data_IF_883599623881
#
_entry.id   IF_883599623881
#
_cell.length_a   1.000
_cell.length_b   1.000
_cell.length_c   1.000
_cell.angle_alpha   90.00
_cell.angle_beta   90.00
_cell.angle_gamma   90.00
#
_symmetry.space_group_name_H-M   'P 1'
#
loop_
_entity.id
_entity.type
_entity.pdbx_description
1 polymer ?
#
# COMPACT_ATOMS: atom_id res chain seq x y z
N UNK A 1 31.06 -23.26 15.79
CA UNK A 1 30.46 -23.95 13.90
C UNK A 1 28.84 -24.60 14.38
N UNK A 2 27.89 -23.98 14.48
CA UNK A 2 26.45 -24.76 14.88
C UNK A 2 26.27 -25.59 12.95
N UNK A 3 26.10 -26.32 13.14
CA UNK A 3 25.78 -27.19 11.96
C UNK A 3 24.87 -26.62 11.74
N UNK A 4 24.29 -26.33 10.35
CA UNK A 4 22.88 -26.02 9.55
C UNK A 4 22.30 -26.70 9.57
N UNK A 5 20.98 -27.26 10.25
CA UNK A 5 20.40 -28.00 9.66
C UNK A 5 18.99 -27.34 9.04
N UNK A 6 19.17 -27.77 7.79
CA UNK A 6 17.87 -27.28 6.90
C UNK A 6 16.13 -27.87 7.30
N UNK A 7 16.23 -28.79 7.77
CA UNK A 7 14.68 -28.85 8.16
C UNK A 7 14.18 -28.60 9.42
N UNK A 8 15.20 -28.16 10.58
CA UNK A 8 15.03 -27.46 11.63
C UNK A 8 14.69 -26.03 11.46
N UNK A 9 15.61 -25.47 10.11
CA UNK A 9 15.39 -23.81 9.89
C UNK A 9 14.49 -23.55 9.00
N UNK A 10 14.09 -25.09 7.93
CA UNK A 10 12.12 -25.01 7.54
C UNK A 10 11.28 -24.73 8.40
N UNK A 11 11.46 -25.62 9.32
CA UNK A 11 10.37 -25.82 10.85
C UNK A 11 10.24 -24.45 11.57
N UNK A 12 11.30 -23.54 11.28
CA UNK A 12 11.47 -22.39 12.14
C UNK A 12 10.75 -21.40 11.32
N UNK A 13 11.40 -20.96 10.07
CA UNK A 13 10.73 -20.33 8.72
C UNK A 13 9.20 -20.50 8.68
N UNK A 14 8.65 -21.55 8.94
CA UNK A 14 7.06 -21.76 8.96
C UNK A 14 6.37 -21.20 10.64
N UNK A 15 7.03 -21.37 11.64
CA UNK A 15 6.49 -20.18 12.56
C UNK A 15 6.55 -18.74 12.70
N UNK A 16 7.76 -18.23 11.74
CA UNK A 16 7.95 -17.27 11.29
C UNK A 16 6.33 -16.64 10.41
N UNK A 17 6.55 -17.37 9.25
CA UNK A 17 5.25 -17.12 8.31
C UNK A 17 4.19 -17.01 9.38
N UNK A 18 3.88 -18.26 10.11
CA UNK A 18 2.25 -18.24 10.74
C UNK A 18 2.46 -16.89 11.97
N UNK A 19 3.25 -16.19 12.22
CA UNK A 19 3.44 -15.03 13.02
C UNK A 19 3.52 -13.58 11.79
N UNK A 20 4.35 -13.52 10.73
CA UNK A 20 3.74 -12.99 9.57
C UNK A 20 2.44 -12.54 9.64
N UNK A 21 1.83 -13.93 8.93
CA UNK A 21 -0.07 -14.09 8.87
C UNK A 21 -1.07 -13.52 10.54
N UNK A 22 -0.45 -13.23 11.29
CA UNK A 22 -1.35 -12.98 12.32
C UNK A 22 -0.92 -10.91 12.61
N UNK A 23 0.23 -10.92 12.18
CA UNK A 23 0.56 -9.71 12.08
C UNK A 23 0.12 -8.53 10.77
N UNK A 24 -0.17 -9.18 9.91
CA UNK A 24 -0.83 -9.30 8.50
C UNK A 24 -2.57 -8.55 9.34
N UNK A 25 -2.97 -9.81 9.39
CA UNK A 25 -4.59 -9.65 9.78
C UNK A 25 -4.79 -8.54 10.16
N UNK A 26 -3.86 -8.30 11.76
CA UNK A 26 -4.11 -6.64 12.77
C UNK A 26 -3.99 -5.74 11.90
N UNK A 27 -3.08 -5.66 11.14
CA UNK A 27 -2.69 -4.33 10.22
C UNK A 27 -3.65 -4.21 9.06
N UNK A 28 -4.37 -5.32 8.10
CA UNK A 28 -5.49 -5.45 7.28
C UNK A 28 -6.66 -4.28 8.38
N UNK A 29 -6.99 -5.19 9.76
CA UNK A 29 -7.96 -4.55 10.87
C UNK A 29 -7.81 -2.85 10.79
N UNK A 30 -6.63 -2.40 10.56
CA UNK A 30 -6.17 -1.20 11.49
C UNK A 30 -6.50 -0.14 9.80
N UNK A 31 -5.49 -0.76 8.86
CA UNK A 31 -6.04 -0.07 7.62
C UNK A 31 -7.41 -0.23 7.11
N UNK A 32 -8.43 -1.41 7.49
CA UNK A 32 -9.86 -0.87 7.10
C UNK A 32 -10.21 -0.23 7.76
N UNK A 33 -10.48 0.12 8.93
CA UNK A 33 -10.86 1.18 9.74
C UNK A 33 -10.35 2.67 9.13
N UNK A 34 -8.83 2.84 8.66
CA UNK A 34 -8.56 4.33 8.22
C UNK A 34 -9.43 4.55 7.26
N UNK A 35 -9.66 3.31 5.73
CA UNK A 35 -10.57 3.44 4.82
C UNK A 35 -11.67 3.88 5.17
N UNK A 36 -12.38 3.29 6.11
CA UNK A 36 -13.75 3.57 6.84
C UNK A 36 -13.78 5.05 6.64
N UNK A 37 -12.73 5.43 7.99
CA UNK A 37 -13.05 6.74 8.16
C UNK A 37 -12.81 7.90 7.15
N UNK A 38 -12.01 7.59 6.06
CA UNK A 38 -11.35 8.37 4.78
C UNK A 38 -12.93 8.30 4.19
N UNK A 39 -13.63 7.11 4.18
CA UNK A 39 -15.11 7.04 3.18
C UNK A 39 -16.06 7.71 3.79
N UNK A 40 -15.96 8.15 5.04
CA UNK A 40 -16.78 8.54 5.71
C UNK A 40 -16.81 10.36 5.89
N UNK A 41 -15.30 10.57 5.49
CA UNK A 41 -14.83 12.27 5.23
C UNK A 41 -15.15 12.40 4.01
N UNK A 42 -15.21 12.20 2.86
CA UNK A 42 -15.36 11.84 1.49
C UNK A 42 -17.07 11.88 1.26
N UNK A 43 -17.64 10.49 2.47
CA UNK A 43 -18.87 11.34 1.86
C UNK A 43 -19.88 12.92 2.63
N UNK A 44 -18.58 12.97 3.94
CA UNK A 44 -19.07 14.30 4.47
C UNK A 44 -19.26 15.50 3.70
N UNK A 45 -18.13 15.46 3.13
CA UNK A 45 -17.42 16.47 1.94
C UNK A 45 -18.74 16.55 0.95
N UNK A 46 -19.28 15.48 0.45
CA UNK A 46 -20.18 15.59 -1.09
C UNK A 46 -21.22 16.23 -0.14
N UNK A 47 -21.95 15.52 1.19
CA UNK A 47 -22.95 15.80 1.43
C UNK A 47 -23.35 17.57 1.26
N UNK A 48 -22.02 17.81 2.09
CA UNK A 48 -21.71 19.67 2.71
C UNK A 48 -21.67 20.04 1.06
N UNK A 49 -21.42 19.68 0.27
CA UNK A 49 -20.97 20.34 -0.90
C UNK A 49 -22.82 20.57 -2.00
N UNK A 50 -23.42 19.53 -1.63
CA UNK A 50 -24.76 19.15 -2.29
C UNK A 50 -25.82 20.46 -1.37
N UNK A 51 -25.29 20.52 -0.02
CA UNK A 51 -26.32 21.55 1.04
C UNK A 51 -25.86 22.80 0.52
N UNK A 52 -24.87 23.24 0.17
CA UNK A 52 -24.40 24.50 0.01
C UNK A 52 -25.18 25.02 -1.66
N UNK A 53 -24.59 24.04 -2.54
CA UNK A 53 -24.70 24.46 -3.58
C UNK A 53 -25.78 23.85 -4.92
N UNK A 54 -26.79 22.83 -3.64
CA UNK A 54 -27.50 22.46 -4.52
C UNK A 54 -29.18 22.91 -4.80
N UNK A 55 -29.46 23.16 -5.96
CA UNK A 55 -31.39 23.28 -6.03
C UNK A 55 -32.04 22.45 -6.11
N UNK A 56 -33.15 22.55 -5.41
CA UNK A 56 -33.96 20.69 -5.53
C UNK A 56 -33.37 19.45 -6.04
N UNK A 57 -32.58 19.52 -4.73
CA UNK A 57 -31.37 18.32 -5.03
C UNK A 57 -30.46 18.09 -5.92
N UNK A 58 -30.63 19.15 -7.04
CA UNK A 58 -29.43 19.11 -8.23
C UNK A 58 -28.21 20.05 -8.11
N UNK A 59 -27.20 19.85 -8.98
CA UNK A 59 -26.17 20.87 -8.87
C UNK A 59 -25.95 21.11 -10.30
N UNK A 60 -26.16 22.59 -10.80
CA UNK A 60 -25.64 22.77 -11.96
C UNK A 60 -24.21 23.20 -11.94
N UNK A 61 -23.99 22.30 -12.72
CA UNK A 61 -21.70 21.94 -13.20
C UNK A 61 -21.51 23.21 -13.43
N UNK A 62 -22.23 24.05 -14.32
CA UNK A 62 -21.52 25.08 -14.97
C UNK A 62 -21.62 26.30 -13.69
N UNK A 63 -22.07 26.36 -12.79
CA UNK A 63 -22.04 27.30 -11.68
C UNK A 63 -20.86 26.53 -10.70
N UNK A 64 -21.29 25.23 -10.55
CA UNK A 64 -20.20 25.13 -9.36
C UNK A 64 -18.62 25.31 -10.25
N UNK A 65 -18.01 25.05 -10.82
CA UNK A 65 -16.70 24.87 -12.25
C UNK A 65 -16.65 26.57 -12.44
N UNK A 66 -17.59 27.44 -12.32
CA UNK A 66 -17.35 28.80 -12.93
C UNK A 66 -17.10 29.73 -11.31
N UNK A 67 -17.75 29.53 -10.90
CA UNK A 67 -18.12 30.38 -9.13
C UNK A 67 -16.92 30.00 -8.03
N UNK A 68 -16.18 31.17 -8.21
CA UNK A 68 -14.95 31.05 -7.00
C UNK A 68 -15.28 31.12 -5.94
N UNK A 69 -14.79 30.02 -5.19
CA UNK A 69 -14.82 30.26 -3.70
C UNK A 69 -14.12 31.20 -3.03
N UNK A 70 -14.91 31.82 -2.14
CA UNK A 70 -14.44 33.39 -1.60
C UNK A 70 -14.34 33.22 0.27
N UNK A 71 -14.90 32.16 0.63
CA UNK A 71 -14.31 31.69 2.10
C UNK A 71 -13.37 30.38 2.00
N UNK A 72 -12.42 30.49 2.57
CA UNK A 72 -11.19 29.25 2.91
C UNK A 72 -11.78 28.20 3.80
N UNK A 73 -13.24 27.26 3.64
CA UNK A 73 -13.08 25.87 4.03
C UNK A 73 -11.92 25.00 3.81
N UNK A 74 -10.97 25.40 3.11
CA UNK A 74 -9.42 25.11 2.58
C UNK A 74 -8.69 25.20 4.26
N UNK A 75 -8.71 26.23 5.07
CA UNK A 75 -8.12 26.46 6.18
C UNK A 75 -8.53 25.62 6.80
N UNK A 76 -9.43 25.23 7.46
CA UNK A 76 -9.87 24.19 8.35
C UNK A 76 -9.57 22.79 8.05
N UNK A 77 -9.45 22.55 6.86
CA UNK A 77 -8.81 21.03 6.26
C UNK A 77 -7.23 21.33 6.14
N UNK A 78 -6.70 21.85 5.56
CA UNK A 78 -5.18 22.34 6.15
C UNK A 78 -4.69 22.32 7.58
N UNK A 79 -5.30 23.19 8.40
CA UNK A 79 -5.39 23.22 9.44
C UNK A 79 -5.33 21.77 10.11
N UNK A 80 -6.50 21.21 9.84
CA UNK A 80 -6.99 19.98 10.41
C UNK A 80 -5.70 19.01 9.86
N UNK A 81 -5.07 18.65 8.75
CA UNK A 81 -3.77 17.77 8.30
C UNK A 81 -2.57 18.54 8.93
N UNK A 82 -2.05 19.68 9.47
CA UNK A 82 -1.19 19.91 9.80
C UNK A 82 -1.21 19.83 11.52
N UNK A 83 -2.36 19.29 12.12
CA UNK A 83 -2.86 18.70 13.34
C UNK A 83 -2.31 17.71 13.95
N UNK A 84 -2.68 16.99 12.21
CA UNK A 84 -2.45 15.66 12.35
C UNK A 84 -1.13 15.02 12.13
N UNK A 85 -0.03 15.72 11.58
CA UNK A 85 1.35 15.56 11.24
C UNK A 85 1.52 15.36 9.73
N UNK A 86 0.16 15.22 9.01
CA UNK A 86 0.39 15.14 7.05
C UNK A 86 1.14 16.59 6.47
N UNK A 87 2.44 15.69 6.47
CA UNK A 87 2.50 17.11 5.48
C UNK A 87 1.84 16.96 3.85
N UNK A 88 1.31 18.18 3.64
CA UNK A 88 0.35 18.43 2.53
C UNK A 88 0.67 19.71 1.68
N UNK A 89 1.21 19.46 0.72
CA UNK A 89 1.78 20.50 -0.28
C UNK A 89 0.70 21.58 -0.51
N UNK A 90 1.07 23.15 0.32
CA UNK A 90 -0.33 24.13 0.14
C UNK A 90 0.10 24.93 -1.03
N UNK A 91 -0.87 24.54 -1.91
CA UNK A 91 -0.72 25.37 -3.17
C UNK A 91 -2.10 26.50 -2.88
N UNK A 92 -1.84 27.67 -2.28
CA UNK A 92 -2.61 28.53 -2.05
C UNK A 92 -3.30 28.98 -3.55
N UNK A 93 -4.42 28.79 -3.96
CA UNK A 93 -4.71 29.28 -5.02
C UNK A 93 -6.34 30.22 -4.49
N UNK A 94 -6.15 31.19 -4.59
CA UNK A 94 -7.22 32.39 -4.69
C UNK A 94 -7.94 32.30 -6.18
N UNK A 95 -7.89 31.59 -6.88
CA UNK A 95 -8.88 31.67 -7.96
C UNK A 95 -9.98 29.99 -8.06
N UNK A 96 -9.59 29.35 -7.14
CA UNK A 96 -10.68 27.72 -7.31
C UNK A 96 -11.67 28.30 -7.26
N UNK A 97 -12.36 27.44 -8.16
CA UNK A 97 -13.36 26.73 -8.23
C UNK A 97 -14.07 26.37 -7.16
N UNK A 98 -15.24 26.41 -7.00
CA UNK A 98 -16.17 25.69 -6.00
C UNK A 98 -15.95 24.13 -6.26
N UNK A 99 -15.99 23.95 -7.42
CA UNK A 99 -15.48 22.25 -7.92
C UNK A 99 -13.86 21.70 -7.24
N UNK A 100 -13.48 22.72 -8.32
CA UNK A 100 -12.04 22.99 -7.49
C UNK A 100 -11.59 22.36 -6.39
N UNK A 101 -12.14 23.20 -5.04
CA UNK A 101 -12.15 22.92 -3.90
C UNK A 101 -12.51 21.66 -3.51
N UNK A 102 -14.00 21.22 -3.83
CA UNK A 102 -14.34 20.08 -3.12
C UNK A 102 -13.34 18.80 -4.45
N UNK A 103 -13.02 18.88 -5.19
CA UNK A 103 -11.48 17.47 -5.77
C UNK A 103 -10.38 17.84 -4.80
N UNK A 104 -9.99 18.92 -4.25
CA UNK A 104 -8.93 19.54 -3.57
C UNK A 104 -8.96 18.60 -2.55
N UNK A 105 -10.15 18.91 -1.88
CA UNK A 105 -10.35 18.42 -0.52
C UNK A 105 -10.51 16.61 -0.50
N UNK A 106 -11.01 16.25 -1.56
CA UNK A 106 -10.73 14.49 -1.61
C UNK A 106 -9.56 14.19 -1.68
N UNK A 107 -8.23 14.83 -2.75
CA UNK A 107 -7.30 14.71 -3.12
C UNK A 107 -6.34 14.97 -1.66
N UNK A 108 -6.66 15.51 -0.63
CA UNK A 108 -5.86 15.41 0.74
C UNK A 108 -6.58 14.40 1.54
N UNK A 109 -7.76 14.12 1.79
CA UNK A 109 -8.27 13.21 2.16
C UNK A 109 -7.58 11.50 1.87
N UNK A 110 -7.58 11.33 0.63
CA UNK A 110 -6.46 10.50 0.13
C UNK A 110 -5.12 10.35 -0.08
N UNK A 111 -4.46 11.59 0.22
CA UNK A 111 -3.17 11.90 0.70
C UNK A 111 -2.67 11.62 2.25
N UNK A 112 -3.53 12.30 3.01
CA UNK A 112 -3.64 11.85 4.31
C UNK A 112 -3.95 10.38 4.94
N UNK A 113 -4.41 9.71 3.99
CA UNK A 113 -4.70 8.21 4.04
C UNK A 113 -3.37 7.20 3.63
N UNK A 114 -2.81 7.55 2.87
CA UNK A 114 -1.47 7.14 2.49
C UNK A 114 -0.67 6.94 3.06
N UNK A 115 -0.27 7.93 3.80
CA UNK A 115 0.33 8.91 5.11
C UNK A 115 0.39 7.93 6.50
N UNK A 116 -0.78 7.60 6.62
CA UNK A 116 -1.59 6.60 7.67
C UNK A 116 -1.43 5.07 7.58
N UNK A 117 -1.67 4.49 6.28
CA UNK A 117 -1.26 3.25 5.52
C UNK A 117 -0.14 3.31 5.61
N UNK A 118 0.94 3.95 5.35
CA UNK A 118 2.63 4.15 5.17
C UNK A 118 3.16 3.68 6.80
N UNK A 119 2.74 4.31 7.94
CA UNK A 119 2.52 3.93 8.61
C UNK A 119 2.32 2.61 9.68
N UNK A 120 0.85 2.24 9.26
CA UNK A 120 0.90 0.76 9.53
C UNK A 120 1.72 -0.18 9.02
N UNK A 121 2.17 -0.31 7.84
CA UNK A 121 2.72 -1.10 6.57
C UNK A 121 4.23 -0.93 7.05
N UNK A 122 4.54 -0.04 7.72
CA UNK A 122 6.49 0.39 7.98
C UNK A 122 6.19 -0.47 9.29
N UNK A 123 5.70 -0.40 10.15
CA UNK A 123 5.78 -0.79 11.44
C UNK A 123 5.84 -2.19 11.38
N UNK A 124 4.82 -3.25 10.29
CA UNK A 124 4.80 -5.06 10.17
C UNK A 124 6.27 -5.43 9.40
N UNK A 125 6.43 -4.54 8.19
CA UNK A 125 7.48 -4.83 8.16
C UNK A 125 8.77 -4.60 8.58
N UNK A 126 8.83 -4.05 9.31
CA UNK A 126 9.96 -3.94 10.61
C UNK A 126 9.82 -4.73 11.52
N UNK A 127 9.02 -5.06 11.99
CA UNK A 127 8.97 -6.18 12.70
C UNK A 127 9.11 -7.69 11.91
N UNK A 128 8.75 -7.78 10.89
CA UNK A 128 9.02 -8.75 9.98
C UNK A 128 10.40 -9.38 10.08
N UNK A 129 11.11 -8.16 9.55
CA UNK A 129 12.39 -8.17 9.68
C UNK A 129 13.38 -8.66 10.43
N UNK A 130 12.58 -8.11 11.70
CA UNK A 130 13.56 -8.00 13.09
C UNK A 130 12.81 -9.40 13.24
N UNK A 131 12.35 -10.52 13.04
CA UNK A 131 12.51 -12.14 13.16
C UNK A 131 14.24 -12.61 12.85
N UNK A 132 14.68 -12.40 11.85
CA UNK A 132 15.65 -12.99 11.33
C UNK A 132 16.76 -12.36 11.94
N UNK A 133 16.93 -10.92 11.23
CA UNK A 133 17.96 -9.91 11.46
C UNK A 133 17.63 -8.86 12.34
N UNK A 134 18.44 -9.31 13.66
CA UNK A 134 18.07 -8.13 14.68
C UNK A 134 19.54 -7.02 14.62
N UNK A 135 19.28 -5.76 14.61
CA UNK A 135 19.79 -4.50 14.59
C UNK A 135 20.11 -3.69 13.36
N UNK A 136 19.33 -4.21 12.20
CA UNK A 136 19.60 -3.38 11.13
C UNK A 136 18.39 -2.59 11.05
N UNK A 137 18.97 -1.37 10.10
CA UNK A 137 17.57 -0.55 10.37
C UNK A 137 16.71 -0.98 8.25
N UNK A 138 15.89 -1.90 8.52
CA UNK A 138 15.02 -2.09 7.31
C UNK A 138 14.22 -0.98 7.25
N UNK A 139 14.42 -0.99 5.85
CA UNK A 139 13.09 0.02 5.12
C UNK A 139 12.47 0.29 3.87
N UNK A 140 10.95 -0.14 4.41
CA UNK A 140 10.13 -0.44 3.27
C UNK A 140 9.88 0.54 2.34
N UNK A 141 9.89 0.53 0.86
CA UNK A 141 9.65 1.48 0.04
C UNK A 141 8.02 1.59 -0.13
N UNK A 142 7.98 2.10 0.22
CA UNK A 142 6.15 2.93 0.45
C UNK A 142 5.79 4.24 -0.17
N UNK A 143 6.47 4.40 -1.24
CA UNK A 143 6.49 5.89 -2.13
C UNK A 143 5.30 5.59 -2.96
N UNK A 144 5.04 3.71 -3.52
CA UNK A 144 3.51 3.45 -4.70
C UNK A 144 2.57 3.81 -3.55
N UNK A 145 2.54 3.77 -2.23
CA UNK A 145 1.15 4.52 -1.69
C UNK A 145 0.69 5.37 -1.83
N UNK A 146 1.67 6.58 -2.15
CA UNK A 146 1.21 8.28 -2.40
C UNK A 146 0.85 8.55 -4.01
N UNK A 147 1.68 7.31 -4.83
CA UNK A 147 1.19 7.39 -6.34
C UNK A 147 0.05 7.08 -6.16
N UNK A 148 -0.53 5.82 -6.08
CA UNK A 148 -1.53 5.15 -6.04
C UNK A 148 -2.37 6.25 -5.55
N UNK A 149 -2.78 7.00 -4.46
CA UNK A 149 -3.55 8.14 -3.44
C UNK A 149 -3.36 8.83 -4.43
N UNK A 150 -2.91 9.61 -5.45
CA UNK A 150 -2.82 10.39 -6.29
C UNK A 150 -3.75 10.26 -7.76
N UNK A 151 -3.27 8.80 -8.21
CA UNK A 151 -3.92 8.25 -9.35
C UNK A 151 -5.29 8.25 -8.99
N UNK A 152 -5.65 7.58 -7.92
CA UNK A 152 -7.26 7.37 -7.75
C UNK A 152 -7.88 8.45 -7.10
N UNK A 153 -6.93 10.06 -6.72
CA UNK A 153 -7.95 11.50 -6.74
C UNK A 153 -7.94 11.72 -8.37
N UNK A 154 -7.69 11.59 -9.30
CA UNK A 154 -7.97 11.32 -10.36
C UNK A 154 -8.82 11.29 -10.50
N UNK A 155 -9.15 9.97 -10.38
CA UNK A 155 -10.41 9.30 -11.18
C UNK A 155 -11.23 9.03 -10.71
N UNK A 156 -11.73 9.59 -9.29
CA UNK A 156 -12.67 10.06 -8.36
C UNK A 156 -13.12 11.29 -8.90
N UNK A 157 -12.31 12.00 -9.02
CA UNK A 157 -12.59 13.42 -9.55
C UNK A 157 -13.15 13.66 -10.54
N UNK A 158 -12.52 12.66 -11.53
CA UNK A 158 -13.43 12.58 -13.23
C UNK A 158 -14.60 11.94 -13.00
N UNK A 159 -15.28 10.84 -12.20
CA UNK A 159 -16.11 10.09 -11.68
C UNK A 159 -17.10 11.16 -11.16
N UNK A 160 -16.49 11.98 -10.03
CA UNK A 160 -17.47 12.91 -9.25
C UNK A 160 -17.89 13.96 -10.46
N UNK A 161 -17.17 14.58 -11.79
CA UNK A 161 -17.59 15.28 -12.64
C UNK A 161 -18.80 15.04 -13.59
N UNK A 162 -18.26 13.90 -14.32
CA UNK A 162 -19.24 13.42 -15.22
C UNK A 162 -20.69 12.85 -14.42
N UNK A 163 -20.90 12.71 -12.98
CA UNK A 163 -21.81 12.11 -11.91
C UNK A 163 -22.71 13.52 -12.25
N UNK A 164 -22.08 14.77 -12.15
CA UNK A 164 -22.75 16.07 -11.90
C UNK A 164 -22.90 16.96 -13.21
N UNK A 165 -22.46 16.40 -14.22
CA UNK A 165 -23.00 16.52 -15.78
C UNK A 165 -23.95 15.89 -15.84
N UNK A 166 -24.15 14.91 -15.75
CA UNK A 166 -25.13 13.80 -15.46
C UNK A 166 -26.77 14.56 -14.77
N UNK A 167 -26.19 15.03 -14.31
CA UNK A 167 -27.09 15.43 -12.68
C UNK A 167 -27.49 14.12 -11.71
N UNK A 168 -26.67 13.24 -11.74
CA UNK A 168 -26.57 11.84 -10.60
C UNK A 168 -27.35 12.50 -9.09
N UNK A 169 -28.02 12.01 -8.68
CA UNK A 169 -27.99 11.92 -7.39
C UNK A 169 -27.15 11.82 -6.27
N UNK A 170 -27.21 13.01 -5.20
CA UNK A 170 -26.19 12.87 -4.49
C UNK A 170 -25.85 11.47 -3.75
N UNK A 171 -26.89 10.78 -3.43
CA UNK A 171 -26.80 9.54 -3.08
C UNK A 171 -26.12 8.60 -3.81
N UNK A 172 -26.36 8.60 -5.12
CA UNK A 172 -25.70 7.60 -6.33
C UNK A 172 -24.26 8.55 -6.21
N UNK A 173 -23.97 9.13 -6.56
CA UNK A 173 -22.51 10.48 -6.33
C UNK A 173 -21.60 9.90 -5.02
N UNK A 174 -22.59 9.82 -3.76
CA UNK A 174 -22.04 9.18 -2.89
C UNK A 174 -21.51 7.63 -3.07
N UNK A 175 -22.58 6.79 -3.04
CA UNK A 175 -22.20 5.37 -3.36
C UNK A 175 -20.78 5.36 -4.69
N UNK A 176 -21.18 5.96 -5.60
CA UNK A 176 -20.51 5.50 -6.93
C UNK A 176 -18.46 6.21 -6.61
N UNK A 177 -18.58 6.80 -5.48
CA UNK A 177 -17.20 7.47 -4.94
C UNK A 177 -16.75 6.12 -3.69
N UNK A 178 -17.67 6.03 -2.79
CA UNK A 178 -16.59 5.55 -1.78
C UNK A 178 -16.26 4.01 -2.42
N UNK A 179 -17.73 3.34 -2.95
CA UNK A 179 -17.51 2.22 -3.31
C UNK A 179 -16.05 1.75 -4.26
N UNK A 180 -16.02 2.50 -5.24
CA UNK A 180 -15.08 2.88 -5.95
C UNK A 180 -13.72 3.16 -5.39
N UNK A 181 -13.36 3.79 -4.43
CA UNK A 181 -12.63 4.20 -3.42
C UNK A 181 -12.12 3.00 -2.81
N UNK A 182 -12.91 2.40 -1.56
CA UNK A 182 -12.57 1.47 -1.20
C UNK A 182 -12.25 -0.13 -1.75
N UNK A 183 -13.27 -0.45 -2.85
CA UNK A 183 -12.25 -1.56 -3.72
C UNK A 183 -11.25 -1.45 -4.09
N UNK A 184 -10.54 0.00 -4.55
CA UNK A 184 -9.42 0.06 -5.81
C UNK A 184 -7.94 0.15 -4.45
N UNK A 185 -8.35 1.00 -3.20
CA UNK A 185 -7.61 1.59 -1.89
C UNK A 185 -7.44 -0.08 -2.01
N UNK A 186 -8.16 -0.75 -0.74
CA UNK A 186 -7.72 -2.26 -0.56
C UNK A 186 -7.16 -2.93 -1.06
N UNK A 187 -7.29 -3.57 -2.18
CA UNK A 187 -6.35 -4.16 -3.44
C UNK A 187 -4.61 -3.49 -3.23
N UNK A 188 -4.72 -2.38 -3.47
CA UNK A 188 -3.22 -1.71 -3.89
C UNK A 188 -2.61 -1.97 -2.64
N UNK A 189 -3.38 -1.45 -1.43
CA UNK A 189 -2.61 -1.41 -0.22
C UNK A 189 -2.44 -2.83 0.02
N UNK A 190 -3.24 -3.90 0.11
CA UNK A 190 -2.85 -4.95 -0.16
C UNK A 190 -1.71 -5.06 -0.53
N UNK A 191 -1.58 -4.83 -2.09
CA UNK A 191 -0.88 -5.72 -1.98
C UNK A 191 0.81 -5.42 -2.11
N UNK A 192 0.59 -3.83 -1.81
CA UNK A 192 1.84 -3.07 -1.37
C UNK A 192 2.35 -3.51 -0.07
N UNK A 193 1.65 -4.34 0.79
CA UNK A 193 1.85 -4.52 2.24
C UNK A 193 2.71 -6.07 2.39
N UNK A 194 1.88 -7.03 1.31
CA UNK A 194 2.68 -8.33 1.21
C UNK A 194 3.62 -8.35 0.86
N UNK A 195 3.90 -7.29 -0.17
CA UNK A 195 5.28 -7.27 -1.30
C UNK A 195 6.18 -6.83 -0.27
N UNK A 196 5.86 -6.06 0.58
CA UNK A 196 7.09 -5.46 1.59
C UNK A 196 7.42 -6.42 2.45
N UNK A 197 6.49 -6.91 3.17
CA UNK A 197 6.83 -8.49 4.03
C UNK A 197 7.66 -9.29 3.64
N UNK A 198 7.37 -10.11 2.28
CA UNK A 198 8.11 -10.68 2.00
C UNK A 198 9.59 -10.71 1.74
N UNK A 199 9.92 -9.46 0.93
CA UNK A 199 10.63 -8.92 0.84
C UNK A 199 12.12 -8.34 2.11
N UNK A 200 11.14 -7.87 3.32
CA UNK A 200 11.63 -7.59 4.31
C UNK A 200 12.10 -9.30 5.09
N UNK A 201 11.14 -10.23 5.01
CA UNK A 201 11.65 -11.39 5.28
C UNK A 201 12.86 -12.05 4.45
N UNK A 202 12.77 -11.57 3.25
CA UNK A 202 13.94 -12.23 2.49
C UNK A 202 14.94 -10.99 2.71
N UNK A 203 15.30 -10.38 2.72
CA UNK A 203 16.41 -9.51 2.87
C UNK A 203 17.18 -9.75 4.57
N UNK A 204 15.75 -9.84 5.28
CA UNK A 204 16.39 -10.81 6.36
C UNK A 204 17.16 -11.62 7.26
N UNK A 205 16.53 -12.82 6.30
CA UNK A 205 17.63 -14.05 5.69
C UNK A 205 18.95 -13.99 5.06
N UNK A 206 19.04 -12.73 3.59
CA UNK A 206 19.82 -12.59 3.02
C UNK A 206 20.70 -12.55 4.39
N UNK A 207 20.34 -10.94 5.32
CA UNK A 207 21.78 -10.17 5.98
C UNK A 207 22.15 -11.50 7.03
N UNK A 208 21.45 -12.39 7.34
CA UNK A 208 21.57 -13.40 8.38
C UNK A 208 22.66 -14.59 7.95
N UNK A 209 22.91 -14.57 6.42
CA UNK A 209 23.18 -15.78 6.01
C UNK A 209 24.17 -15.38 4.78
N UNK A 210 24.10 -14.63 4.36
CA UNK A 210 24.85 -14.24 3.28
C UNK A 210 26.48 -14.35 3.19
N UNK A 211 26.84 -14.22 4.17
CA UNK A 211 28.59 -13.96 4.82
C UNK A 211 29.49 -15.52 5.16
N UNK A 212 28.26 -16.58 5.30
CA UNK A 212 28.48 -18.12 5.55
C UNK A 212 27.89 -18.49 5.05
N UNK A 213 26.64 -18.33 3.55
CA UNK A 213 26.28 -19.68 2.78
C UNK A 213 26.47 -18.98 1.62
N UNK A 214 27.18 -19.08 0.77
CA UNK A 214 27.44 -18.45 -0.78
C UNK A 214 26.52 -18.79 -1.94
N UNK A 215 25.16 -19.42 -1.03
CA UNK A 215 24.14 -20.25 -2.15
C UNK A 215 23.03 -19.80 -1.62
N UNK A 216 21.86 -19.59 -2.19
CA UNK A 216 20.29 -20.24 -1.97
C UNK A 216 19.74 -21.17 -2.81
N UNK A 217 18.37 -21.52 -2.60
CA UNK A 217 17.47 -21.55 -3.51
C UNK A 217 16.25 -21.05 -2.86
N UNK A 218 15.34 -21.27 -3.19
CA UNK A 218 13.34 -20.80 -3.02
C UNK A 218 12.68 -22.21 -3.13
N UNK A 219 12.01 -22.00 -1.78
CA UNK A 219 10.91 -22.70 -1.27
C UNK A 219 9.39 -22.50 -1.69
N UNK A 220 8.77 -23.04 -2.32
CA UNK A 220 7.58 -22.77 -2.55
C UNK A 220 6.31 -23.26 -0.97
N UNK A 221 5.42 -22.60 -1.17
CA UNK A 221 4.53 -23.19 0.32
C UNK A 221 3.84 -24.37 -0.04
N UNK A 222 3.79 -24.82 -1.52
CA UNK A 222 3.30 -25.69 -1.79
C UNK A 222 1.65 -26.03 -1.99
N UNK A 223 1.14 -24.66 -1.74
CA UNK A 223 -0.34 -24.59 -1.74
C UNK A 223 -1.06 -24.33 -3.09
N UNK A 224 -2.43 -24.26 -3.55
CA UNK A 224 -2.84 -24.05 -4.47
C UNK A 224 -2.49 -22.37 -4.50
N UNK A 225 -2.30 -21.67 -3.85
CA UNK A 225 -2.06 -20.18 -4.39
C UNK A 225 -0.38 -20.10 -4.95
N UNK A 226 0.85 -21.05 -5.36
CA UNK A 226 1.69 -21.38 -5.63
C UNK A 226 1.60 -20.77 -7.38
N UNK A 227 2.27 -20.06 -7.85
CA UNK A 227 2.39 -19.79 -9.11
C UNK A 227 2.74 -20.41 -9.98
N UNK A 228 2.87 -20.79 -11.19
CA UNK A 228 3.97 -21.82 -12.05
C UNK A 228 5.30 -21.25 -12.27
N UNK A 229 5.03 -20.07 -12.45
CA UNK A 229 7.01 -19.30 -12.14
C UNK A 229 7.50 -19.85 -11.27
N UNK A 230 6.85 -19.53 -9.85
CA UNK A 230 7.79 -20.17 -8.42
C UNK A 230 7.81 -21.76 -8.61
N UNK A 231 6.88 -22.15 -8.93
CA UNK A 231 6.95 -23.89 -9.22
C UNK A 231 8.15 -24.25 -9.81
N UNK A 232 8.47 -23.53 -10.90
CA UNK A 232 9.67 -24.08 -11.80
C UNK A 232 11.25 -23.55 -11.73
N UNK A 233 10.87 -22.28 -10.86
CA UNK A 233 12.75 -22.18 -10.34
C UNK A 233 12.78 -22.36 -8.37
N UNK A 234 11.64 -23.60 -7.72
CA UNK A 234 11.91 -23.94 -6.56
C UNK A 234 13.13 -25.08 -6.67
N UNK A 235 13.38 -24.85 -5.85
CA UNK A 235 15.35 -25.56 -6.09
C UNK A 235 16.17 -25.53 -7.06
N UNK A 236 16.00 -24.50 -7.29
CA UNK A 236 17.54 -24.02 -8.54
C UNK A 236 18.59 -22.93 -7.47
N UNK A 237 19.70 -23.32 -7.63
CA UNK A 237 20.33 -23.24 -6.62
C UNK A 237 20.90 -21.47 -7.39
N UNK A 238 21.11 -20.39 -6.39
CA UNK A 238 21.38 -19.20 -6.96
C UNK A 238 22.67 -18.87 -6.05
N UNK A 239 23.60 -17.69 -6.64
CA UNK A 239 24.32 -16.93 -5.64
C UNK A 239 23.55 -16.07 -5.19
N UNK A 240 24.30 -15.61 -3.56
CA UNK A 240 23.41 -14.20 -3.27
C UNK A 240 24.38 -13.08 -4.00
N UNK A 241 25.23 -13.41 -4.37
CA UNK A 241 25.99 -12.50 -5.58
C UNK A 241 24.86 -11.70 -6.59
N UNK A 242 24.41 -12.62 -6.95
CA UNK A 242 23.27 -12.91 -8.03
C UNK A 242 22.16 -12.63 -7.54
N UNK A 243 21.47 -12.42 -6.91
CA UNK A 243 20.01 -12.35 -6.28
C UNK A 243 19.52 -10.81 -6.52
N UNK A 244 18.51 -11.28 -7.82
CA UNK A 244 17.48 -10.14 -8.05
C UNK A 244 16.16 -10.46 -7.58
N UNK A 245 15.81 -9.16 -7.02
CA UNK A 245 14.26 -9.44 -6.41
C UNK A 245 13.19 -9.30 -7.60
N UNK A 246 12.35 -10.33 -7.53
CA UNK A 246 11.49 -9.64 -8.86
C UNK A 246 11.83 -11.18 -10.29
N UNK A 247 12.82 -12.02 -9.85
CA UNK A 247 14.21 -12.70 -10.49
C UNK A 247 14.01 -14.02 -10.01
N UNK A 248 14.44 -13.86 -9.25
CA UNK A 248 15.49 -15.32 -8.58
C UNK A 248 15.48 -15.16 -7.10
N UNK A 249 14.83 -13.98 -6.60
CA UNK A 249 15.27 -13.26 -5.21
C UNK A 249 13.66 -12.82 -4.63
N UNK A 250 13.08 -13.86 -3.70
CA UNK A 250 11.47 -13.37 -3.29
C UNK A 250 11.69 -11.61 -2.92
N UNK A 251 10.60 -11.45 -3.16
CA UNK A 251 9.31 -11.46 -3.58
C UNK A 251 9.14 -11.42 -5.09
N UNK A 252 9.36 -12.42 -5.53
CA UNK A 252 9.03 -13.18 -7.06
C UNK A 252 8.15 -12.01 -8.20
N UNK A 253 6.76 -11.56 -7.80
CA UNK A 253 5.51 -11.34 -8.08
C UNK A 253 4.73 -10.73 -6.96
N UNK A 254 4.07 -9.78 -7.01
CA UNK A 254 3.00 -9.79 -5.67
C UNK A 254 1.99 -10.56 -5.13
N UNK A 255 2.35 -10.67 -3.92
CA UNK A 255 1.43 -11.46 -3.26
C UNK A 255 2.44 -13.29 -3.31
N UNK A 256 3.61 -12.83 -3.40
CA UNK A 256 4.64 -14.19 -3.00
C UNK A 256 4.94 -14.52 -1.81
N UNK A 257 5.19 -15.21 -1.78
CA UNK A 257 4.98 -16.30 -0.15
C UNK A 257 6.23 -17.14 -0.73
N UNK A 258 6.93 -17.29 -1.15
CA UNK A 258 8.19 -18.43 -1.08
C UNK A 258 9.15 -17.62 0.17
N UNK A 259 10.17 -18.81 0.03
CA UNK A 259 11.18 -18.51 1.45
C UNK A 259 12.53 -18.56 0.80
N UNK A 260 13.61 -17.86 1.17
CA UNK A 260 14.93 -18.21 0.84
C UNK A 260 15.61 -19.47 1.77
N UNK A 261 16.27 -19.84 0.99
CA UNK A 261 16.96 -21.30 1.89
C UNK A 261 18.01 -21.10 1.96
N UNK A 262 18.83 -20.84 2.39
CA UNK A 262 20.58 -20.75 2.11
C UNK A 262 21.44 -22.39 2.22
N UNK A 263 22.17 -22.59 1.33
CA UNK A 263 22.89 -23.54 1.33
C UNK A 263 24.40 -23.36 0.87
N UNK A 264 24.79 -24.47 1.17
CA UNK A 264 26.27 -24.82 1.13
C UNK A 264 26.96 -25.13 -0.20
N UNK A 265 25.91 -25.48 -0.81
CA UNK A 265 26.65 -26.13 -2.11
C UNK A 265 27.02 -24.93 -3.22
N UNK A 266 28.02 -24.80 -3.83
CA UNK A 266 28.41 -23.95 -4.76
C UNK A 266 27.40 -24.83 -6.51
N UNK A 267 26.97 -24.09 -7.13
CA UNK A 267 26.56 -24.47 -8.29
C UNK A 267 27.25 -24.97 -9.22
N UNK A 268 27.38 -26.06 -10.15
CA UNK A 268 28.00 -26.22 -11.16
C UNK A 268 28.38 -25.34 -12.15
N UNK A 269 29.53 -24.87 -12.07
CA UNK A 269 29.60 -24.00 -13.08
C UNK A 269 29.67 -22.34 -12.64
N UNK A 270 29.83 -21.97 -11.31
CA UNK A 270 30.16 -20.98 -10.90
C UNK A 270 31.45 -20.88 -10.46
N UNK A 271 32.60 -19.98 -10.84
CA UNK A 271 34.18 -19.88 -9.98
C UNK A 271 33.97 -19.05 -8.98
N UNK A 272 33.74 -18.73 -7.86
CA UNK A 272 34.37 -18.20 -6.66
C UNK A 272 35.39 -17.22 -7.20
#
# INVERSE_FOLDING_TARGET
MVMYNEDAYKKEQKKILDKIEKLEAKAKKRLKRLRQDTSESMRSLVVMFFADYSKDGVIDYHTVATTKEKKLRKFDLVRRYHMEGVDVPFVAHEKMSVLDTLKYSIYFELVALSQRERGVIDAITKDVYEMNAKNRDYKADLDPLYKNAVALSDRLTQTLEQSLVRKDSKESIIQNLTDYFERIDQRNTDRIMYTEDTLALSESIRDLFEDDYPTYHIETMRDDRVCQHCKEIEKISFTFTDAKVGVNYPPIHPYCRCIVVPENSIPEGVQL
#
